data_IF_482379190031
#
_entry.id   IF_482379190031
#
_cell.length_a   1.000
_cell.length_b   1.000
_cell.length_c   1.000
_cell.angle_alpha   90.00
_cell.angle_beta   90.00
_cell.angle_gamma   90.00
#
_symmetry.space_group_name_H-M   'P 1'
#
loop_
_entity.id
_entity.type
_entity.pdbx_description
1 polymer ?
#
# COMPACT_ATOMS: atom_id res chain seq x y z
N UNK A 1 41.81 -52.85 -34.27
CA UNK A 1 41.93 -51.60 -35.13
C UNK A 1 42.60 -50.20 -34.75
N UNK A 2 43.67 -49.66 -34.50
CA UNK A 2 44.14 -48.61 -34.02
C UNK A 2 43.64 -47.32 -34.79
N UNK A 3 42.63 -46.43 -34.51
CA UNK A 3 42.27 -45.72 -35.48
C UNK A 3 43.71 -44.65 -35.33
N UNK A 4 44.34 -44.33 -36.34
CA UNK A 4 45.65 -43.29 -35.95
C UNK A 4 44.42 -41.77 -36.18
N UNK A 5 45.05 -40.44 -35.40
CA UNK A 5 44.35 -39.44 -35.48
C UNK A 5 45.25 -38.57 -36.53
N UNK A 6 45.15 -38.59 -37.79
CA UNK A 6 45.11 -38.09 -38.81
C UNK A 6 44.64 -36.31 -38.32
N UNK A 7 44.75 -35.79 -37.35
CA UNK A 7 44.99 -34.16 -37.22
C UNK A 7 46.24 -33.49 -36.86
N UNK A 8 46.27 -32.32 -36.90
CA UNK A 8 47.50 -31.91 -36.53
C UNK A 8 47.43 -32.09 -35.10
N UNK A 9 48.33 -32.89 -34.79
CA UNK A 9 48.77 -32.93 -33.23
C UNK A 9 48.82 -31.35 -32.40
N UNK A 10 48.05 -31.30 -31.64
CA UNK A 10 47.74 -29.93 -30.59
C UNK A 10 49.07 -29.30 -30.05
N UNK A 11 49.92 -30.41 -30.20
CA UNK A 11 51.71 -29.89 -29.75
C UNK A 11 51.84 -28.69 -30.90
N UNK A 12 51.99 -29.34 -32.25
CA UNK A 12 52.05 -29.21 -33.44
C UNK A 12 51.66 -27.04 -33.19
N UNK A 13 50.21 -27.11 -33.35
CA UNK A 13 49.56 -25.83 -33.36
C UNK A 13 49.69 -25.16 -32.08
N UNK A 14 50.25 -25.56 -30.73
CA UNK A 14 50.71 -25.03 -30.28
C UNK A 14 52.08 -24.20 -29.88
N UNK A 15 53.05 -24.64 -30.58
CA UNK A 15 54.24 -24.78 -31.32
C UNK A 15 54.03 -23.73 -32.61
N UNK A 16 53.65 -23.80 -33.50
CA UNK A 16 53.12 -22.69 -34.38
C UNK A 16 52.57 -21.69 -34.09
N UNK A 17 51.72 -21.76 -33.07
CA UNK A 17 51.36 -20.10 -32.43
C UNK A 17 52.50 -19.76 -31.63
N UNK A 18 53.15 -20.56 -31.25
CA UNK A 18 54.48 -19.92 -30.19
C UNK A 18 55.41 -19.28 -31.33
N UNK A 19 55.49 -19.87 -32.11
CA UNK A 19 56.58 -19.04 -33.45
C UNK A 19 56.14 -18.14 -33.82
N UNK A 20 54.90 -17.93 -34.58
CA UNK A 20 53.87 -16.78 -34.67
C UNK A 20 54.51 -16.09 -33.54
N UNK A 21 54.20 -15.89 -32.81
CA UNK A 21 54.57 -15.01 -31.29
C UNK A 21 55.84 -14.50 -31.16
N UNK A 22 56.93 -15.53 -31.40
CA UNK A 22 58.08 -14.92 -31.05
C UNK A 22 58.20 -14.16 -32.70
N UNK A 23 58.07 -14.41 -33.75
CA UNK A 23 57.88 -13.35 -35.10
C UNK A 23 57.11 -12.08 -35.16
N UNK A 24 56.66 -11.58 -34.26
CA UNK A 24 54.92 -10.61 -33.89
C UNK A 24 55.95 -9.65 -33.68
N UNK A 25 55.77 -8.05 -35.09
CA UNK A 25 56.07 -6.90 -34.41
C UNK A 25 55.34 -6.59 -32.98
N UNK A 26 56.38 -5.65 -32.64
CA UNK A 26 56.23 -4.97 -31.24
C UNK A 26 55.28 -4.33 -31.24
N UNK A 27 54.73 -3.58 -32.37
CA UNK A 27 54.04 -2.69 -32.39
C UNK A 27 52.19 -3.44 -32.27
N UNK A 28 52.51 -4.68 -32.66
CA UNK A 28 51.16 -5.51 -32.79
C UNK A 28 50.79 -6.06 -31.20
N UNK A 29 51.86 -6.10 -30.60
CA UNK A 29 52.15 -6.52 -29.43
C UNK A 29 51.26 -5.38 -28.52
N UNK A 30 51.85 -4.71 -28.46
CA UNK A 30 51.14 -3.38 -27.77
C UNK A 30 49.87 -3.13 -28.18
N UNK A 31 49.80 -3.20 -29.80
CA UNK A 31 48.34 -3.06 -29.88
C UNK A 31 47.06 -3.85 -29.42
N UNK A 32 47.69 -5.54 -29.22
CA UNK A 32 46.92 -6.36 -28.67
C UNK A 32 46.73 -6.27 -27.28
N UNK A 33 47.77 -6.13 -26.14
CA UNK A 33 47.65 -5.13 -24.96
C UNK A 33 46.81 -4.03 -24.81
N UNK A 34 46.82 -3.20 -25.65
CA UNK A 34 45.57 -1.81 -25.46
C UNK A 34 44.60 -2.36 -26.01
N UNK A 35 44.07 -3.25 -26.80
CA UNK A 35 42.41 -3.52 -26.95
C UNK A 35 42.02 -4.49 -25.73
N UNK A 36 43.12 -5.62 -25.11
CA UNK A 36 42.94 -5.80 -24.87
C UNK A 36 42.34 -5.43 -22.88
N UNK A 37 43.39 -4.17 -22.58
CA UNK A 37 42.98 -3.52 -21.24
C UNK A 37 41.72 -2.33 -21.56
N UNK A 38 41.50 -2.12 -23.14
CA UNK A 38 40.08 -1.67 -22.87
C UNK A 38 39.04 -2.03 -23.00
N UNK A 39 39.03 -3.40 -23.38
CA UNK A 39 37.68 -4.48 -22.98
C UNK A 39 37.54 -4.86 -21.41
N UNK A 40 38.61 -5.20 -21.30
CA UNK A 40 38.38 -5.55 -19.63
C UNK A 40 38.12 -4.13 -18.48
N UNK A 41 38.12 -2.32 -19.22
CA UNK A 41 37.55 -1.78 -18.62
C UNK A 41 36.42 -1.62 -19.01
N UNK A 42 35.71 -1.81 -20.57
CA UNK A 42 34.11 -1.41 -20.65
C UNK A 42 33.95 -2.74 -19.95
N UNK A 43 34.38 -3.87 -19.95
CA UNK A 43 33.92 -4.67 -19.31
C UNK A 43 33.29 -4.89 -17.01
N UNK A 44 34.46 -3.97 -17.00
CA UNK A 44 34.57 -3.51 -15.66
C UNK A 44 33.14 -2.29 -15.23
N UNK A 45 33.09 -1.45 -16.19
CA UNK A 45 32.48 -0.45 -16.22
C UNK A 45 30.92 -0.92 -16.60
N UNK A 46 30.51 -1.78 -17.15
CA UNK A 46 29.47 -2.71 -17.44
C UNK A 46 28.80 -3.05 -15.75
N UNK A 47 29.62 -4.28 -15.15
CA UNK A 47 29.50 -4.81 -13.70
C UNK A 47 28.95 -3.39 -13.18
N UNK A 48 29.83 -2.35 -12.74
CA UNK A 48 29.36 -1.47 -11.71
C UNK A 48 27.78 -0.68 -12.08
N UNK A 49 27.68 -0.69 -13.11
CA UNK A 49 26.19 0.11 -13.64
C UNK A 49 25.74 -0.82 -13.66
N UNK A 50 25.67 -2.21 -13.84
CA UNK A 50 24.54 -3.08 -13.67
C UNK A 50 24.61 -3.27 -12.08
N UNK A 51 25.75 -3.52 -11.47
CA UNK A 51 25.68 -3.27 -9.48
C UNK A 51 24.76 -2.47 -9.17
N UNK A 52 24.67 -0.76 -9.29
CA UNK A 52 24.08 0.20 -9.31
C UNK A 52 22.60 0.27 -9.71
N UNK A 53 22.11 -0.24 -11.23
CA UNK A 53 21.15 -0.24 -11.36
C UNK A 53 20.47 -1.77 -10.57
N UNK A 54 20.97 -2.14 -10.11
CA UNK A 54 20.46 -3.81 -8.94
C UNK A 54 20.27 -3.15 -7.81
N UNK A 55 20.82 -2.05 -7.30
CA UNK A 55 21.12 -1.88 -5.62
C UNK A 55 19.68 -0.34 -5.82
N UNK A 56 19.63 0.25 -7.24
CA UNK A 56 18.60 1.28 -7.33
C UNK A 56 17.66 0.53 -7.51
N UNK A 57 16.94 -0.26 -7.87
CA UNK A 57 15.79 -1.60 -8.07
C UNK A 57 15.84 -1.68 -6.58
N UNK A 58 16.43 -2.44 -5.71
CA UNK A 58 15.95 -2.73 -4.74
C UNK A 58 15.85 -1.82 -3.35
N UNK A 59 16.75 -0.30 -3.63
CA UNK A 59 16.36 1.02 -2.79
C UNK A 59 14.85 1.15 -3.24
N UNK A 60 14.40 1.61 -4.46
CA UNK A 60 13.15 1.74 -4.95
C UNK A 60 12.16 1.03 -4.26
N UNK A 61 12.37 -0.61 -4.21
CA UNK A 61 11.33 -1.65 -4.02
C UNK A 61 10.84 -1.52 -1.91
N UNK A 62 12.11 -1.49 -1.42
CA UNK A 62 12.34 -0.72 -0.25
C UNK A 62 11.51 0.28 -0.09
N UNK A 63 11.79 1.44 -0.52
CA UNK A 63 11.03 2.91 -0.53
C UNK A 63 9.21 2.67 -1.13
N UNK A 64 8.93 1.86 -1.74
CA UNK A 64 7.70 1.68 -1.86
C UNK A 64 7.06 0.62 -0.79
N UNK A 65 8.01 -0.35 -0.08
CA UNK A 65 7.14 -0.82 0.74
C UNK A 65 6.91 -0.18 2.21
N UNK A 66 8.06 0.70 2.21
CA UNK A 66 7.95 1.44 3.67
C UNK A 66 6.40 2.59 3.61
N UNK A 67 6.22 2.87 1.93
CA UNK A 67 5.92 4.05 1.41
C UNK A 67 4.30 3.20 1.81
N UNK A 68 3.65 2.08 1.25
CA UNK A 68 2.89 1.71 1.40
C UNK A 68 2.26 0.91 3.03
N UNK A 69 3.44 0.55 3.92
CA UNK A 69 3.66 0.37 5.39
C UNK A 69 2.99 1.77 6.04
N UNK A 70 3.45 2.75 5.60
CA UNK A 70 2.70 4.40 6.23
C UNK A 70 1.66 4.60 6.04
N UNK A 71 1.25 4.92 4.72
CA UNK A 71 0.12 4.60 4.29
C UNK A 71 -1.10 3.70 5.22
N UNK A 72 -0.76 2.60 5.11
CA UNK A 72 -1.55 1.86 5.60
C UNK A 72 -2.24 2.08 7.39
N UNK A 73 -1.07 2.26 8.20
CA UNK A 73 -0.90 2.89 9.60
C UNK A 73 -1.86 4.24 9.47
N UNK A 74 -1.61 4.94 8.63
CA UNK A 74 -2.41 6.20 8.82
C UNK A 74 -4.03 5.72 8.30
N UNK A 75 -3.94 4.79 7.60
CA UNK A 75 -5.37 4.35 7.15
C UNK A 75 -5.92 4.01 8.63
N UNK A 76 -5.63 3.33 9.07
CA UNK A 76 -5.83 2.22 10.66
C UNK A 76 -5.99 3.55 11.68
N UNK A 77 -5.09 4.37 11.83
CA UNK A 77 -5.65 5.46 12.41
C UNK A 77 -6.19 6.23 12.21
N UNK A 78 -6.57 6.87 10.76
CA UNK A 78 -8.13 7.54 11.05
C UNK A 78 -9.44 6.37 11.06
N UNK A 79 -9.18 5.08 10.89
CA UNK A 79 -10.10 4.52 11.56
C UNK A 79 -10.66 4.44 12.99
N UNK A 80 -9.57 4.51 13.68
CA UNK A 80 -9.05 4.62 15.18
C UNK A 80 -10.04 5.88 15.46
N UNK A 81 -9.59 6.90 14.57
CA UNK A 81 -10.31 7.92 15.17
C UNK A 81 -11.84 8.29 15.00
N UNK A 82 -12.15 7.58 13.50
CA UNK A 82 -13.43 7.65 13.34
C UNK A 82 -14.04 6.53 14.59
N UNK A 83 -14.04 5.80 14.88
CA UNK A 83 -14.18 4.40 15.70
C UNK A 83 -14.75 5.66 17.35
N UNK A 84 -13.39 5.94 17.91
CA UNK A 84 -13.44 6.93 19.00
C UNK A 84 -14.27 8.04 18.74
N UNK A 85 -14.71 9.01 17.47
CA UNK A 85 -15.48 10.04 17.20
C UNK A 85 -17.01 9.24 17.38
N UNK A 86 -17.21 8.25 17.00
CA UNK A 86 -18.31 7.14 17.40
C UNK A 86 -18.51 7.01 18.47
N UNK A 87 -17.90 6.17 19.41
CA UNK A 87 -18.19 6.52 20.80
C UNK A 87 -18.16 7.42 21.37
N UNK A 88 -17.72 8.96 21.24
CA UNK A 88 -17.90 9.60 21.70
C UNK A 88 -18.96 11.00 21.75
N UNK A 89 -20.07 10.45 20.56
CA UNK A 89 -21.43 10.75 20.37
C UNK A 89 -22.58 10.46 21.70
N UNK A 90 -23.44 11.41 21.82
CA UNK A 90 -24.62 11.17 23.00
C UNK A 90 -25.39 9.60 22.83
N UNK A 91 -25.19 9.46 22.05
CA UNK A 91 -26.06 8.00 21.41
C UNK A 91 -25.54 7.11 20.74
N UNK A 92 -24.20 7.02 21.14
CA UNK A 92 -23.27 6.20 20.74
C UNK A 92 -23.04 4.68 21.08
N UNK A 93 -23.85 4.20 22.36
CA UNK A 93 -23.77 3.23 23.17
C UNK A 93 -25.36 2.87 23.16
N UNK A 94 -26.24 3.55 22.38
CA UNK A 94 -27.65 3.32 21.83
C UNK A 94 -27.43 2.65 20.50
N UNK A 95 -26.77 2.86 19.42
CA UNK A 95 -26.20 2.41 18.11
C UNK A 95 -25.20 0.87 17.98
N UNK A 96 -24.40 0.80 19.27
CA UNK A 96 -23.84 -0.01 19.86
C UNK A 96 -24.27 -1.21 20.32
N UNK A 97 -25.63 -1.36 20.49
CA UNK A 97 -26.55 -2.17 21.11
C UNK A 97 -26.37 -3.60 20.77
N UNK A 98 -25.37 -3.70 21.10
CA UNK A 98 -25.03 -5.71 21.33
C UNK A 98 -24.24 -5.94 22.59
N UNK A 99 -23.83 -4.50 23.41
CA UNK A 99 -22.57 -4.90 24.33
C UNK A 99 -23.32 -4.27 25.85
N UNK A 100 -23.99 -3.99 26.23
CA UNK A 100 -24.52 -3.54 27.76
C UNK A 100 -25.70 -2.72 27.45
N UNK A 101 -26.26 -3.65 28.50
CA UNK A 101 -28.00 -3.75 29.23
C UNK A 101 -27.70 -2.34 30.27
N UNK A 102 -26.71 -2.18 30.82
CA UNK A 102 -26.88 -1.37 31.75
C UNK A 102 -26.82 0.12 31.71
N UNK A 103 -26.39 0.45 30.21
CA UNK A 103 -26.25 2.12 29.44
C UNK A 103 -28.07 2.47 29.08
N UNK A 104 -29.04 1.17 28.95
CA UNK A 104 -30.44 1.82 28.87
C UNK A 104 -31.21 1.89 30.30
N UNK A 105 -30.62 1.33 30.83
CA UNK A 105 -30.48 1.58 32.90
C UNK A 105 -30.21 2.82 33.12
N UNK A 106 -29.37 3.79 32.96
CA UNK A 106 -28.90 4.79 33.58
C UNK A 106 -29.83 5.90 32.65
N UNK A 107 -29.94 5.72 31.41
CA UNK A 107 -30.80 6.99 30.19
C UNK A 107 -31.91 7.34 31.03
N UNK A 108 -32.58 6.06 31.87
CA UNK A 108 -34.18 6.21 32.32
C UNK A 108 -34.23 6.13 33.63
N UNK A 109 -33.24 6.96 34.20
CA UNK A 109 -32.84 7.55 35.37
C UNK A 109 -32.70 8.80 35.79
N UNK A 110 -32.41 9.91 34.06
CA UNK A 110 -32.24 10.95 34.01
C UNK A 110 -33.26 11.13 33.40
N UNK A 111 -35.02 10.66 33.13
CA UNK A 111 -35.76 11.23 32.64
C UNK A 111 -36.21 12.93 33.12
N UNK A 112 -35.87 13.74 32.47
CA UNK A 112 -36.41 14.92 32.42
C UNK A 112 -37.46 14.84 31.62
N UNK A 113 -38.87 15.33 32.69
CA UNK A 113 -39.44 15.10 31.59
C UNK A 113 -40.09 15.88 30.24
N UNK A 114 -40.08 16.01 29.32
CA UNK A 114 -40.09 17.07 27.82
C UNK A 114 -39.68 16.61 26.79
N UNK A 115 -38.38 15.77 27.37
CA UNK A 115 -37.34 15.45 26.33
C UNK A 115 -37.36 13.99 25.31
N UNK A 116 -37.85 13.23 25.64
CA UNK A 116 -38.36 11.98 25.29
C UNK A 116 -38.94 12.00 22.98
N UNK A 117 -39.81 13.04 23.20
CA UNK A 117 -39.34 13.94 21.79
C UNK A 117 -38.87 14.00 21.39
N UNK A 118 -37.53 14.79 21.68
CA UNK A 118 -36.29 15.11 21.53
C UNK A 118 -35.44 14.00 21.04
N UNK A 119 -35.44 12.84 21.86
CA UNK A 119 -34.86 12.03 21.67
C UNK A 119 -34.88 10.89 20.15
N UNK A 120 -36.69 11.02 20.26
CA UNK A 120 -37.28 10.59 18.95
C UNK A 120 -36.84 11.17 17.99
N UNK A 121 -36.39 12.14 18.00
CA UNK A 121 -36.50 13.12 16.69
C UNK A 121 -34.72 13.15 16.35
N UNK A 122 -34.04 13.43 17.21
CA UNK A 122 -32.82 12.35 16.77
C UNK A 122 -32.31 11.34 16.07
N UNK A 123 -33.27 10.20 16.44
CA UNK A 123 -33.29 9.09 15.61
C UNK A 123 -34.01 9.32 14.13
N UNK A 124 -34.87 10.38 13.85
CA UNK A 124 -35.46 9.97 12.99
C UNK A 124 -34.43 10.71 11.62
N UNK A 125 -34.82 10.52 10.12
CA UNK A 125 -33.73 10.92 9.26
C UNK A 125 -35.52 12.09 8.67
N UNK A 126 -35.39 13.04 9.02
CA UNK A 126 -36.16 14.10 8.33
C UNK A 126 -35.62 14.86 7.23
N UNK A 127 -34.81 14.31 6.70
CA UNK A 127 -34.40 15.15 5.10
C UNK A 127 -35.27 14.84 4.30
N UNK A 128 -35.73 15.21 3.43
CA UNK A 128 -36.46 15.19 2.09
C UNK A 128 -35.92 14.20 1.39
N UNK A 129 -34.20 14.61 1.18
CA UNK A 129 -33.57 14.06 -0.26
C UNK A 129 -33.22 12.78 0.42
N UNK A 130 -33.49 12.03 1.24
CA UNK A 130 -32.74 10.37 1.68
C UNK A 130 -34.07 9.69 1.94
N UNK A 131 -35.06 10.21 1.83
CA UNK A 131 -36.58 9.07 1.48
C UNK A 131 -36.57 8.48 0.17
N UNK A 132 -35.69 7.50 -0.30
CA UNK A 132 -36.69 6.41 -1.29
C UNK A 132 -37.02 5.98 -1.42
N UNK A 133 -38.50 6.10 -0.67
CA UNK A 133 -39.84 5.54 -0.34
C UNK A 133 -40.56 6.03 -1.25
N UNK A 134 -41.91 5.28 -1.42
CA UNK A 134 -43.03 5.90 -2.35
C UNK A 134 -44.06 5.99 -1.72
N UNK A 135 -43.71 5.89 -0.41
CA UNK A 135 -45.20 6.23 0.82
C UNK A 135 -44.67 7.86 1.22
N UNK A 136 -45.94 8.77 1.11
CA UNK A 136 -45.78 9.79 1.80
C UNK A 136 -45.95 9.68 3.11
N UNK A 137 -44.74 10.45 4.07
CA UNK A 137 -44.53 10.30 4.88
C UNK A 137 -44.83 12.12 5.58
N UNK A 138 -44.94 12.53 4.79
CA UNK A 138 -44.87 13.99 5.29
C UNK A 138 -45.57 14.90 6.78
N UNK A 139 -47.13 14.07 6.56
CA UNK A 139 -48.11 14.19 7.80
C UNK A 139 -47.26 13.49 9.16
N UNK A 140 -46.68 12.18 9.03
CA UNK A 140 -45.72 11.97 10.28
C UNK A 140 -44.46 12.79 10.62
N UNK A 141 -43.88 12.72 9.62
CA UNK A 141 -43.04 14.24 9.79
C UNK A 141 -43.22 15.65 10.86
N UNK A 142 -44.33 16.14 9.98
CA UNK A 142 -44.66 17.33 10.29
C UNK A 142 -45.39 16.67 11.89
N UNK A 143 -45.57 15.84 12.52
CA UNK A 143 -46.25 15.62 14.15
C UNK A 143 -45.24 15.48 14.80
N UNK A 144 -43.80 14.53 13.89
CA UNK A 144 -42.86 14.30 15.08
C UNK A 144 -42.15 15.65 15.13
N UNK A 145 -42.13 16.63 14.17
CA UNK A 145 -40.96 17.66 14.65
C UNK A 145 -42.24 18.53 15.52
N UNK A 146 -43.49 18.96 15.14
CA UNK A 146 -44.55 19.60 16.27
C UNK A 146 -44.05 18.80 17.68
N UNK A 147 -44.04 17.68 18.09
CA UNK A 147 -43.72 17.14 19.24
C UNK A 147 -42.47 17.56 19.99
N UNK A 148 -41.15 17.27 19.10
CA UNK A 148 -40.11 18.03 19.43
C UNK A 148 -39.63 19.64 19.98
N UNK A 149 -40.78 20.35 19.16
CA UNK A 149 -40.66 21.76 19.40
C UNK A 149 -41.79 21.84 20.77
N UNK A 150 -42.62 21.48 20.78
CA UNK A 150 -43.68 21.52 21.51
C UNK A 150 -44.06 20.55 22.53
N UNK A 151 -43.44 19.97 23.72
CA UNK A 151 -43.52 18.66 24.11
C UNK A 151 -45.52 18.85 24.50
N UNK A 152 -45.59 17.51 24.98
CA UNK A 152 -47.06 17.35 25.44
C UNK A 152 -47.23 18.02 26.73
N UNK A 153 -47.50 18.73 27.53
CA UNK A 153 -48.01 19.01 28.67
C UNK A 153 -48.39 17.66 29.10
N UNK A 154 -47.89 17.13 30.01
CA UNK A 154 -48.31 16.34 31.06
C UNK A 154 -49.08 16.59 32.65
#
# INVERSE_FOLDING_TARGET
VLQESNGPTDAYAAIAKADRLTQEPESIRKWREEQKKRLEELDAASKVTEQEWREKAKKDLEEWNLRQNEQMEKNRANNRIADKAFYQQPDADIIGYVASEEAFLKESKEETPGSEWEKVAQLCDFNPKSSKQSKDVSRMRSVLISLKQTPLSR
#
